data_IF_472001070726
#
_entry.id   IF_472001070726
#
_cell.length_a   1.000
_cell.length_b   1.000
_cell.length_c   1.000
_cell.angle_alpha   90.00
_cell.angle_beta   90.00
_cell.angle_gamma   90.00
#
_symmetry.space_group_name_H-M   'P 1'
#
loop_
_entity.id
_entity.type
_entity.pdbx_description
1 polymer ?
#
# COMPACT_ATOMS: atom_id res chain seq x y z
N UNK A 1 4.96 16.29 -20.92
CA UNK A 1 5.46 15.51 -19.50
C UNK A 1 4.10 15.01 -19.14
N UNK A 2 4.43 13.49 -18.54
CA UNK A 2 3.17 12.64 -17.91
C UNK A 2 3.46 12.74 -16.47
N UNK A 3 2.06 13.47 -16.37
CA UNK A 3 1.98 13.76 -15.08
C UNK A 3 1.57 12.98 -14.24
N UNK A 4 2.08 12.50 -13.14
CA UNK A 4 1.38 11.30 -12.39
C UNK A 4 0.76 11.82 -11.04
N UNK A 5 -0.75 11.57 -10.54
CA UNK A 5 -1.14 11.71 -9.56
C UNK A 5 -0.90 11.05 -8.55
N UNK A 6 -0.03 11.40 -7.33
CA UNK A 6 0.24 10.59 -6.17
C UNK A 6 -0.94 10.37 -5.58
N UNK A 7 -0.67 9.06 -4.67
CA UNK A 7 -1.72 8.84 -3.88
C UNK A 7 -1.31 7.88 -2.22
N UNK A 8 -2.40 7.75 -1.63
CA UNK A 8 -1.83 7.51 -0.12
C UNK A 8 -1.97 6.13 -0.27
N UNK A 9 -0.60 5.37 0.09
CA UNK A 9 -0.47 4.02 0.48
C UNK A 9 -0.93 3.82 2.56
N UNK A 10 -1.84 3.28 2.54
CA UNK A 10 -1.81 3.27 4.10
C UNK A 10 -1.91 2.02 4.44
N UNK A 11 -0.82 1.84 5.36
CA UNK A 11 -0.80 0.58 6.27
C UNK A 11 -1.92 0.58 7.35
N UNK A 12 -2.78 0.07 7.14
CA UNK A 12 -3.96 0.71 8.21
C UNK A 12 -4.24 -1.26 9.34
N UNK A 13 -3.23 -0.84 9.82
CA UNK A 13 -3.21 -1.91 10.78
C UNK A 13 -3.59 -2.10 12.05
N UNK A 14 -4.28 -0.72 12.26
CA UNK A 14 -5.13 -0.04 13.40
C UNK A 14 -6.44 -1.24 13.72
N UNK A 15 -6.35 -1.84 14.52
CA UNK A 15 -7.89 -2.51 15.18
C UNK A 15 -8.83 -1.69 15.11
N UNK A 16 -9.98 -2.30 13.98
CA UNK A 16 -11.25 -1.37 13.90
C UNK A 16 -12.19 -1.40 14.68
N UNK A 17 -11.37 -0.93 16.50
CA UNK A 17 -12.81 -1.13 17.20
C UNK A 17 -14.19 0.83 17.00
N UNK A 18 -14.66 0.50 17.94
CA UNK A 18 -15.67 1.80 17.41
C UNK A 18 -15.07 3.10 17.52
N UNK A 19 -15.36 3.39 15.93
CA UNK A 19 -14.66 5.13 15.68
C UNK A 19 -13.34 4.75 15.53
N UNK A 20 -12.65 3.76 15.22
CA UNK A 20 -10.83 3.78 15.51
C UNK A 20 -10.67 4.50 14.41
N UNK A 21 -11.30 3.84 13.07
CA UNK A 21 -11.13 4.59 11.92
C UNK A 21 -11.69 5.89 11.29
N UNK A 22 -11.97 6.64 12.15
CA UNK A 22 -12.76 8.41 11.58
C UNK A 22 -12.25 8.74 11.65
N UNK A 23 -10.61 8.97 11.62
CA UNK A 23 -9.77 10.06 11.09
C UNK A 23 -9.42 9.81 10.02
N UNK A 24 -9.79 8.47 9.37
CA UNK A 24 -9.33 7.86 7.74
C UNK A 24 -10.49 8.63 6.91
N UNK A 25 -11.79 8.22 7.38
CA UNK A 25 -13.35 8.29 6.55
C UNK A 25 -13.14 9.99 6.76
N UNK A 26 -13.03 10.59 7.30
CA UNK A 26 -13.04 12.00 7.39
C UNK A 26 -12.19 12.81 6.75
N UNK A 27 -11.29 12.01 5.83
CA UNK A 27 -10.34 12.77 5.02
C UNK A 27 -10.64 11.75 3.79
N UNK A 28 -11.07 11.10 3.48
CA UNK A 28 -11.77 10.44 2.33
C UNK A 28 -12.77 11.15 1.75
N UNK A 29 -13.88 11.67 3.07
CA UNK A 29 -14.67 12.41 2.51
C UNK A 29 -14.52 13.90 1.96
N UNK A 30 -13.34 14.30 2.54
CA UNK A 30 -12.81 15.47 2.46
C UNK A 30 -12.33 15.83 1.42
N UNK A 31 -11.70 15.02 0.57
CA UNK A 31 -10.68 14.85 -0.49
C UNK A 31 -11.04 13.84 -1.62
N UNK A 32 -12.26 13.89 -2.05
CA UNK A 32 -12.73 13.29 -2.84
C UNK A 32 -11.58 12.87 -3.82
N UNK A 33 -11.23 13.67 -4.33
CA UNK A 33 -9.60 13.79 -5.24
C UNK A 33 -8.42 12.60 -4.96
N UNK A 34 -8.34 12.75 -4.05
CA UNK A 34 -7.24 11.85 -3.94
C UNK A 34 -7.71 10.45 -3.48
N UNK A 35 -6.67 9.60 -4.23
CA UNK A 35 -7.16 7.89 -4.06
C UNK A 35 -6.32 7.16 -2.55
N UNK A 36 -6.94 6.77 -2.01
CA UNK A 36 -6.74 5.91 -1.12
C UNK A 36 -6.68 4.46 -1.36
N UNK A 37 -5.09 4.01 -1.74
CA UNK A 37 -4.91 2.35 -1.06
C UNK A 37 -4.49 2.43 -0.32
N UNK A 38 -5.49 1.41 0.87
CA UNK A 38 -5.34 0.81 2.21
C UNK A 38 -5.13 -0.45 1.91
N UNK A 39 -4.63 -1.01 2.70
CA UNK A 39 -3.69 -2.15 3.14
C UNK A 39 -4.97 -2.69 4.43
N UNK A 40 -4.96 -3.78 4.26
CA UNK A 40 -6.18 -4.42 5.38
C UNK A 40 -6.10 -5.76 5.45
N UNK A 41 -5.54 -5.73 6.88
CA UNK A 41 -4.52 -6.85 7.60
C UNK A 41 -5.36 -7.41 9.02
N UNK A 42 -6.07 -8.19 8.85
CA UNK A 42 -6.98 -8.61 10.06
C UNK A 42 -6.43 -9.42 10.98
N UNK A 43 -5.09 -10.26 10.37
CA UNK A 43 -4.23 -11.05 11.17
C UNK A 43 -3.07 -11.51 10.36
N UNK A 44 -1.90 -10.61 10.51
CA UNK A 44 -0.92 -10.34 9.09
C UNK A 44 -1.57 -11.37 7.97
N UNK A 45 -2.35 -11.23 7.60
CA UNK A 45 -2.90 -12.12 6.66
C UNK A 45 -4.60 -11.95 6.79
N UNK A 46 -5.30 -12.96 6.25
CA UNK A 46 -6.81 -12.76 5.92
C UNK A 46 -7.60 -13.22 7.59
N UNK A 47 -7.09 -13.58 8.20
CA UNK A 47 -7.52 -14.65 9.42
C UNK A 47 -7.45 -16.00 8.70
N UNK A 48 -8.61 -17.02 9.12
CA UNK A 48 -9.02 -17.82 9.34
C UNK A 48 -8.99 -18.66 7.36
N UNK A 49 -8.56 -19.25 6.91
CA UNK A 49 -8.89 -19.27 5.70
C UNK A 49 -10.42 -19.85 5.20
N UNK A 50 -10.54 -19.51 3.84
CA UNK A 50 -11.88 -19.86 3.04
C UNK A 50 -13.06 -19.00 3.96
N UNK A 51 -13.04 -18.13 5.15
CA UNK A 51 -14.03 -17.88 5.85
C UNK A 51 -13.53 -16.02 5.80
N UNK A 52 -14.97 -15.47 5.93
CA UNK A 52 -15.16 -13.97 6.19
C UNK A 52 -14.38 -13.31 7.43
N UNK A 53 -13.98 -12.07 7.48
CA UNK A 53 -13.48 -11.99 8.63
C UNK A 53 -15.07 -11.30 9.39
N UNK A 54 -14.33 -11.55 11.03
CA UNK A 54 -15.73 -10.58 11.78
C UNK A 54 -16.24 -9.97 11.40
N UNK A 55 -17.92 -9.34 12.14
CA UNK A 55 -18.34 -8.59 11.46
C UNK A 55 -17.97 -7.02 11.68
N UNK A 56 -16.95 -6.86 12.77
CA UNK A 56 -16.68 -5.47 12.70
C UNK A 56 -15.62 -5.02 11.36
N UNK A 57 -14.66 -6.12 10.83
CA UNK A 57 -14.12 -5.82 9.84
C UNK A 57 -14.90 -5.98 8.69
N UNK A 58 -16.09 -6.61 8.68
CA UNK A 58 -16.80 -6.52 7.83
C UNK A 58 -17.74 -4.93 7.27
N UNK A 59 -18.00 -4.95 8.16
CA UNK A 59 -19.24 -3.61 8.43
C UNK A 59 -18.09 -2.43 7.66
N UNK A 60 -16.45 -2.35 8.57
CA UNK A 60 -15.56 -1.38 8.05
C UNK A 60 -15.07 -1.48 6.48
N UNK A 61 -14.64 -2.47 6.22
CA UNK A 61 -14.70 -2.88 4.45
C UNK A 61 -15.69 -2.15 3.85
N UNK A 62 -17.08 -2.81 4.33
CA UNK A 62 -17.75 -2.40 3.09
C UNK A 62 -18.28 -0.71 3.07
N UNK A 63 -17.58 0.04 4.43
CA UNK A 63 -17.96 1.23 4.51
C UNK A 63 -16.77 1.97 3.88
N UNK A 64 -15.95 1.44 4.01
CA UNK A 64 -14.31 1.97 3.26
C UNK A 64 -15.06 1.43 1.21
N UNK A 65 -15.40 0.67 0.76
CA UNK A 65 -15.75 0.30 -0.64
C UNK A 65 -17.31 0.65 -0.99
N UNK A 66 -17.86 1.88 0.04
CA UNK A 66 -18.73 2.47 -0.31
C UNK A 66 -17.81 4.10 -1.13
N UNK A 67 -17.11 4.52 -0.73
CA UNK A 67 -16.25 5.48 -0.54
C UNK A 67 -15.01 5.07 -2.38
N UNK A 68 -16.02 6.26 -3.25
CA UNK A 68 -15.27 6.28 -4.78
C UNK A 68 -13.77 5.95 -4.71
N UNK A 69 -13.19 7.11 -4.04
CA UNK A 69 -11.70 7.34 -4.26
C UNK A 69 -11.02 6.22 -3.32
N UNK A 70 -11.25 4.97 -2.74
CA UNK A 70 -10.94 3.79 -2.45
C UNK A 70 -10.61 2.48 -2.91
N UNK A 71 -8.97 2.41 -2.89
CA UNK A 71 -8.51 0.89 -3.10
C UNK A 71 -8.19 0.45 -1.84
N UNK A 72 -8.69 -1.11 -1.85
CA UNK A 72 -8.77 -2.22 -1.04
C UNK A 72 -7.76 -3.16 -0.82
N UNK A 73 -6.77 -3.64 -0.81
CA UNK A 73 -5.73 -4.28 -0.79
C UNK A 73 -5.26 -5.18 0.25
N UNK A 74 -5.61 -6.60 0.27
CA UNK A 74 -5.28 -7.52 1.07
C UNK A 74 -3.73 -7.76 1.76
N UNK A 75 -3.63 -7.96 2.63
CA UNK A 75 -2.08 -7.98 3.42
C UNK A 75 -1.83 -10.01 3.35
N UNK A 76 -0.40 -10.16 3.10
CA UNK A 76 0.37 -11.31 2.75
C UNK A 76 1.83 -10.82 2.82
N UNK A 77 1.84 -11.84 3.74
CA UNK A 77 3.59 -11.75 3.57
C UNK A 77 4.38 -12.37 2.94
N UNK A 78 5.93 -12.87 2.91
CA UNK A 78 5.99 -13.80 1.71
C UNK A 78 7.56 -14.40 1.79
N UNK A 79 8.31 -13.60 3.49
CA UNK A 79 8.99 -13.73 4.37
C UNK A 79 10.39 -14.10 2.92
N UNK A 80 10.30 -13.06 2.30
CA UNK A 80 11.81 -12.66 1.22
C UNK A 80 11.72 -13.69 0.42
N UNK A 81 11.13 -14.49 0.32
CA UNK A 81 10.80 -15.71 -0.73
C UNK A 81 11.09 -17.05 0.11
N UNK A 82 10.75 -17.01 1.07
CA UNK A 82 11.04 -18.00 1.91
C UNK A 82 9.58 -18.80 2.51
N UNK A 83 8.68 -17.98 2.17
CA UNK A 83 6.88 -18.84 2.57
C UNK A 83 6.98 -19.30 1.81
N UNK A 84 6.33 -20.57 1.90
CA UNK A 84 5.52 -21.79 0.76
C UNK A 84 4.56 -20.75 0.25
N UNK A 85 4.64 -21.11 -1.36
CA UNK A 85 3.79 -20.51 -2.24
C UNK A 85 2.32 -20.72 -1.67
N UNK A 86 2.12 -22.18 -1.96
CA UNK A 86 0.61 -22.29 -1.17
C UNK A 86 -0.06 -21.91 -0.26
N UNK A 87 0.67 -21.37 0.94
CA UNK A 87 0.39 -20.50 1.74
C UNK A 87 -0.07 -19.40 1.51
N UNK A 88 0.75 -18.73 0.70
CA UNK A 88 0.04 -17.25 0.35
C UNK A 88 -0.79 -17.15 -0.63
N UNK A 89 -0.72 -18.52 -1.71
CA UNK A 89 -1.79 -18.62 -2.43
C UNK A 89 -3.16 -18.68 -1.51
N UNK A 90 -3.41 -19.63 -0.54
CA UNK A 90 -4.33 -19.79 0.51
C UNK A 90 -4.51 -18.47 1.26
N UNK A 91 -3.85 -17.37 1.14
CA UNK A 91 -4.05 -15.86 1.74
C UNK A 91 -4.82 -15.16 0.72
N UNK A 92 -4.50 -15.52 -0.46
CA UNK A 92 -4.70 -14.62 -1.53
C UNK A 92 -6.52 -14.92 -1.88
N UNK A 93 -6.76 -16.33 -2.17
CA UNK A 93 -7.79 -17.19 -2.26
C UNK A 93 -8.69 -17.26 -1.10
N UNK A 94 -8.42 -16.90 0.11
CA UNK A 94 -9.54 -16.18 0.70
C UNK A 94 -9.79 -14.69 1.04
N UNK A 95 -8.68 -13.71 0.51
CA UNK A 95 -9.35 -12.59 0.04
C UNK A 95 -10.27 -12.37 -0.91
N UNK A 96 -9.84 -13.50 -1.96
CA UNK A 96 -10.80 -13.77 -3.45
C UNK A 96 -12.07 -14.03 -3.00
N UNK A 97 -11.97 -14.65 -1.92
CA UNK A 97 -13.82 -15.40 -1.52
C UNK A 97 -14.67 -14.30 -0.90
N UNK A 98 -14.15 -13.26 -0.57
CA UNK A 98 -14.39 -12.25 0.21
C UNK A 98 -15.47 -11.58 -0.60
N UNK A 99 -15.44 -11.25 -1.92
CA UNK A 99 -16.40 -10.39 -3.10
C UNK A 99 -17.02 -12.25 -2.98
N UNK A 100 -17.42 -13.15 -2.94
CA UNK A 100 -18.59 -13.84 -2.78
C UNK A 100 -19.84 -13.68 -1.85
N UNK A 101 -19.28 -13.27 -0.47
CA UNK A 101 -20.21 -12.90 0.38
C UNK A 101 -21.34 -11.55 0.21
N UNK A 102 -22.33 -12.44 0.49
CA UNK A 102 -23.28 -11.78 0.02
C UNK A 102 -24.68 -10.88 0.82
N UNK A 103 -24.37 -10.69 2.38
CA UNK A 103 -24.65 -9.33 3.31
C UNK A 103 -24.10 -8.26 3.29
N UNK A 104 -22.68 -8.09 2.76
CA UNK A 104 -22.06 -6.87 2.12
C UNK A 104 -21.04 -7.21 1.23
N UNK A 105 -21.28 -5.74 0.43
CA UNK A 105 -19.26 -5.86 -0.30
C UNK A 105 -18.17 -5.29 0.63
N UNK A 106 -17.45 -6.83 0.88
CA UNK A 106 -15.95 -7.00 1.21
C UNK A 106 -15.04 -7.26 0.21
N UNK A 107 -15.28 -6.72 -1.48
CA UNK A 107 -14.58 -7.69 -1.94
C UNK A 107 -12.94 -6.32 -1.98
N UNK A 108 -11.91 -7.49 -2.09
CA UNK A 108 -10.67 -6.35 -1.87
C UNK A 108 -10.25 -6.83 -3.56
N UNK A 109 -9.41 -4.85 -4.01
CA UNK A 109 -9.03 -5.04 -5.34
C UNK A 109 -8.09 -5.52 -5.67
N UNK A 110 -6.91 -5.44 -4.40
CA UNK A 110 -5.50 -5.93 -5.03
C UNK A 110 -4.75 -6.23 -3.88
N UNK A 111 -3.68 -6.90 -3.76
CA UNK A 111 -2.81 -7.23 -2.73
C UNK A 111 -1.60 -6.76 -2.58
N UNK A 112 -1.18 -6.75 -1.45
CA UNK A 112 -0.14 -6.39 -0.52
C UNK A 112 1.09 -7.58 -0.21
N UNK A 113 1.83 -7.37 -0.90
CA UNK A 113 2.85 -8.31 -0.47
C UNK A 113 3.63 -8.16 0.26
N UNK A 114 4.20 -7.87 1.42
CA UNK A 114 5.04 -7.24 2.68
C UNK A 114 6.32 -8.65 2.58
N UNK A 115 7.50 -7.97 2.84
CA UNK A 115 8.68 -9.02 2.71
C UNK A 115 9.35 -9.27 1.45
N UNK A 116 8.69 -8.61 0.34
CA UNK A 116 9.13 -9.20 -0.79
C UNK A 116 10.73 -8.75 -0.91
N UNK A 117 10.93 -9.85 -1.34
CA UNK A 117 13.03 -10.19 -2.07
C UNK A 117 12.68 -8.80 -2.54
N UNK A 118 14.32 -8.31 -2.49
CA UNK A 118 14.70 -7.21 -3.12
C UNK A 118 16.44 -7.71 -3.74
N UNK A 119 16.69 -9.18 -3.90
CA UNK A 119 17.79 -10.04 -4.48
C UNK A 119 17.34 -10.28 -6.30
N UNK A 120 18.27 -10.20 -6.34
CA UNK A 120 17.94 -10.78 -8.06
C UNK A 120 18.66 -11.95 -8.61
N UNK A 121 17.33 -12.79 -8.37
CA UNK A 121 17.54 -14.87 -8.95
C UNK A 121 16.62 -14.72 -9.58
N UNK A 122 16.88 -16.30 -10.66
CA UNK A 122 15.59 -16.53 -11.03
C UNK A 122 14.62 -17.13 -10.49
N UNK A 123 14.71 -18.45 -9.26
CA UNK A 123 14.25 -18.48 -8.51
C UNK A 123 12.93 -17.71 -7.65
N UNK A 124 13.72 -16.01 -7.14
CA UNK A 124 12.61 -15.26 -6.19
C UNK A 124 11.78 -14.46 -7.62
N UNK A 125 12.23 -13.89 -8.71
CA UNK A 125 11.42 -13.61 -10.07
C UNK A 125 10.22 -14.86 -9.85
N UNK A 126 10.60 -16.05 -10.03
CA UNK A 126 9.80 -16.83 -10.52
C UNK A 126 8.66 -16.87 -9.56
N UNK A 127 8.86 -16.83 -8.17
CA UNK A 127 7.89 -16.82 -7.06
C UNK A 127 7.31 -15.88 -7.08
N UNK A 128 7.66 -14.96 -7.05
CA UNK A 128 6.83 -13.40 -6.79
C UNK A 128 6.15 -13.26 -8.05
N UNK A 129 6.45 -13.96 -9.28
CA UNK A 129 5.97 -13.87 -10.73
C UNK A 129 4.47 -14.90 -10.73
N UNK A 130 4.75 -15.80 -10.09
CA UNK A 130 3.42 -16.59 -9.72
C UNK A 130 2.85 -16.53 -8.87
N UNK A 131 3.32 -15.84 -7.80
CA UNK A 131 2.24 -14.80 -7.17
C UNK A 131 1.45 -13.91 -7.24
N UNK A 132 2.04 -12.97 -7.86
CA UNK A 132 1.41 -11.87 -8.34
C UNK A 132 0.50 -11.92 -9.73
N UNK A 133 0.77 -13.14 -10.61
CA UNK A 133 -0.23 -13.73 -11.30
C UNK A 133 -1.49 -14.49 -10.88
N UNK A 134 -1.18 -15.45 -10.00
CA UNK A 134 -2.42 -15.97 -8.76
C UNK A 134 -3.43 -14.71 -8.35
N UNK A 135 -2.61 -13.81 -7.93
CA UNK A 135 -3.27 -12.32 -7.52
C UNK A 135 -4.61 -11.95 -8.49
N UNK A 136 -3.58 -11.64 -9.38
CA UNK A 136 -4.69 -11.20 -11.16
C UNK A 136 -5.59 -11.95 -11.28
N UNK A 137 -4.83 -13.21 -11.79
CA UNK A 137 -6.37 -14.11 -11.86
C UNK A 137 -7.44 -14.29 -10.33
N UNK A 138 -6.95 -14.42 -9.37
CA UNK A 138 -7.89 -14.89 -8.24
C UNK A 138 -9.05 -13.55 -8.06
N UNK A 139 -8.59 -12.25 -8.19
CA UNK A 139 -9.22 -10.89 -7.58
C UNK A 139 -10.33 -11.04 -8.60
N UNK A 140 -11.49 -10.15 -8.26
CA UNK A 140 -12.92 -9.99 -9.14
C UNK A 140 -12.89 -8.64 -9.23
N UNK A 141 -12.06 -7.56 -9.05
CA UNK A 141 -12.19 -6.29 -8.75
C UNK A 141 -11.56 -6.19 -10.68
N UNK A 142 -11.56 -4.90 -11.46
CA UNK A 142 -11.42 -4.50 -12.42
C UNK A 142 -9.80 -3.56 -12.40
N UNK A 143 -9.66 -3.41 -10.94
CA UNK A 143 -8.52 -2.50 -10.76
C UNK A 143 -7.53 -3.65 -9.82
N UNK A 144 -7.09 -4.52 -10.69
CA UNK A 144 -6.52 -5.54 -9.33
C UNK A 144 -4.84 -5.20 -8.88
N UNK A 145 -5.11 -4.06 -8.00
CA UNK A 145 -3.50 -3.42 -7.54
C UNK A 145 -2.67 -4.60 -6.79
N UNK A 146 -1.63 -4.45 -7.52
CA UNK A 146 -0.45 -5.19 -7.11
C UNK A 146 0.54 -4.38 -6.34
N UNK A 147 0.86 -4.44 -4.91
CA UNK A 147 2.06 -3.85 -4.19
C UNK A 147 3.18 -4.90 -3.62
N UNK A 148 4.32 -4.49 -4.15
CA UNK A 148 5.40 -5.27 -3.43
C UNK A 148 6.37 -4.49 -2.40
N UNK A 149 6.24 -4.95 -1.14
CA UNK A 149 7.08 -4.31 -0.14
C UNK A 149 8.34 -5.16 0.23
N UNK A 150 9.16 -4.47 -0.76
CA UNK A 150 10.76 -4.58 -0.02
C UNK A 150 11.31 -4.05 0.91
N UNK A 151 10.44 -2.75 1.09
CA UNK A 151 11.13 -1.90 2.31
C UNK A 151 12.33 -0.97 1.77
N UNK A 152 12.89 -1.69 0.28
CA UNK A 152 14.11 -0.65 -0.28
C UNK A 152 14.01 -0.83 -1.70
N UNK A 153 15.06 -0.32 -2.70
CA UNK A 153 15.18 -0.54 -3.83
C UNK A 153 15.43 -1.80 -4.34
N UNK A 154 14.89 -1.67 -5.52
CA UNK A 154 15.19 -3.22 -6.20
C UNK A 154 15.43 -3.41 -7.45
N UNK A 155 15.67 -4.50 -7.98
CA UNK A 155 16.12 -4.31 -9.36
C UNK A 155 14.87 -4.68 -10.13
N UNK A 156 15.05 -3.78 -11.34
CA UNK A 156 14.57 -3.67 -12.33
C UNK A 156 13.15 -4.49 -12.84
N UNK A 157 13.62 -5.67 -12.57
CA UNK A 157 13.06 -7.10 -13.23
C UNK A 157 12.14 -7.81 -12.37
N UNK A 158 11.68 -6.69 -11.32
CA UNK A 158 10.55 -6.65 -10.26
C UNK A 158 9.51 -5.70 -10.66
N UNK A 159 9.68 -4.62 -11.48
CA UNK A 159 8.76 -3.71 -12.05
C UNK A 159 7.71 -4.26 -13.02
N UNK A 160 7.77 -5.01 -14.11
CA UNK A 160 7.23 -5.81 -14.40
C UNK A 160 5.73 -6.48 -13.59
N UNK A 161 6.37 -7.06 -12.26
CA UNK A 161 5.41 -8.17 -11.70
C UNK A 161 4.45 -7.61 -10.81
N UNK A 162 4.62 -5.84 -10.72
CA UNK A 162 3.94 -5.37 -10.21
C UNK A 162 3.47 -4.15 -10.53
N UNK A 163 2.40 -3.14 -9.69
CA UNK A 163 1.82 -2.16 -10.14
C UNK A 163 2.52 -0.84 -9.06
N UNK A 164 2.95 -0.85 -7.77
CA UNK A 164 3.61 -0.11 -7.42
C UNK A 164 4.70 -1.18 -6.45
N UNK A 165 6.13 -0.92 -6.32
CA UNK A 165 7.16 -1.02 -5.37
C UNK A 165 7.50 -0.41 -3.68
N UNK A 166 7.51 -0.55 -2.89
CA UNK A 166 7.81 0.42 -1.63
C UNK A 166 8.92 0.17 -1.75
N UNK A 167 9.52 1.24 -2.24
CA UNK A 167 10.85 1.79 -2.69
C UNK A 167 11.67 2.17 -1.37
N UNK A 168 11.22 2.31 -0.09
CA UNK A 168 11.57 2.98 1.14
C UNK A 168 10.88 2.76 2.28
N UNK A 169 10.84 1.79 3.08
CA UNK A 169 10.26 1.72 4.57
C UNK A 169 11.03 2.06 5.55
N UNK A 170 11.27 3.06 5.90
CA UNK A 170 12.39 3.61 7.24
C UNK A 170 11.61 4.65 7.80
N UNK A 171 12.51 5.07 8.96
CA UNK A 171 12.18 6.48 10.23
C UNK A 171 12.34 7.36 8.80
N UNK A 172 12.20 8.64 9.23
CA UNK A 172 12.30 9.88 8.55
C UNK A 172 13.58 10.84 8.40
N UNK A 173 14.72 10.10 9.39
CA UNK A 173 16.33 10.50 9.52
C UNK A 173 16.64 9.65 8.51
N UNK A 174 16.18 8.57 7.77
CA UNK A 174 17.22 8.53 6.62
C UNK A 174 16.56 8.49 5.43
N UNK A 175 15.55 9.74 5.01
CA UNK A 175 14.71 10.19 4.34
C UNK A 175 15.63 10.44 3.21
N UNK A 176 16.63 11.41 3.36
CA UNK A 176 17.71 12.40 2.61
C UNK A 176 18.95 11.26 1.78
N UNK A 177 19.03 9.91 2.78
CA UNK A 177 20.20 9.26 2.23
C UNK A 177 19.34 8.41 0.92
N UNK A 178 18.06 8.02 1.47
CA UNK A 178 17.35 7.28 0.58
C UNK A 178 16.99 7.54 -0.68
N UNK A 179 16.46 9.13 -0.72
CA UNK A 179 15.90 9.82 -1.71
C UNK A 179 17.05 9.76 -2.70
N UNK A 180 18.17 10.14 -2.41
CA UNK A 180 19.87 10.38 -2.96
C UNK A 180 20.14 9.33 -3.74
N UNK A 181 19.95 8.06 -3.16
CA UNK A 181 20.39 7.11 -3.09
C UNK A 181 19.64 6.13 -4.02
N UNK A 182 18.03 6.33 -4.33
CA UNK A 182 17.17 5.74 -4.84
C UNK A 182 18.04 6.07 -6.53
N UNK A 183 17.57 4.83 -7.50
CA UNK A 183 17.93 4.71 -8.43
C UNK A 183 16.53 5.80 -9.83
N UNK A 184 16.65 6.76 -9.26
CA UNK A 184 15.59 7.45 -10.54
C UNK A 184 15.61 8.19 -11.79
N UNK A 185 17.55 7.76 -12.06
CA UNK A 185 18.09 7.81 -13.32
C UNK A 185 18.22 6.07 -13.68
N UNK A 186 18.65 5.30 -13.25
CA UNK A 186 19.01 4.41 -13.99
C UNK A 186 17.99 2.72 -13.66
N UNK A 187 16.87 3.16 -13.27
CA UNK A 187 15.16 2.20 -13.34
C UNK A 187 15.06 2.66 -14.88
N UNK A 188 15.15 1.64 -15.85
CA UNK A 188 14.44 1.84 -17.36
C UNK A 188 13.12 1.29 -16.68
N UNK A 189 12.18 1.92 -16.69
CA UNK A 189 10.61 1.19 -16.68
C UNK A 189 9.76 3.05 -16.37
N UNK A 190 8.56 3.10 -16.13
CA UNK A 190 7.65 3.83 -15.66
C UNK A 190 8.31 4.49 -14.63
N UNK A 191 8.72 5.01 -14.13
CA UNK A 191 9.07 6.04 -12.98
C UNK A 191 8.33 6.24 -11.76
N UNK A 192 7.02 5.37 -12.27
CA UNK A 192 5.83 5.79 -11.50
C UNK A 192 5.06 4.59 -10.95
N UNK A 193 5.67 3.73 -10.64
CA UNK A 193 5.77 2.49 -9.75
C UNK A 193 5.96 2.46 -7.92
N UNK A 194 6.36 3.83 -7.80
CA UNK A 194 7.03 3.68 -6.28
C UNK A 194 6.63 4.15 -5.71
N UNK A 195 6.64 3.72 -4.33
CA UNK A 195 5.83 4.03 -2.83
C UNK A 195 6.88 4.29 -1.72
N UNK A 196 6.68 5.47 -1.20
CA UNK A 196 7.48 5.43 0.17
C UNK A 196 6.44 5.60 1.27
N UNK A 197 7.28 4.85 2.46
CA UNK A 197 6.36 4.61 4.06
C UNK A 197 7.55 5.18 4.99
N UNK A 198 6.75 6.52 5.59
CA UNK A 198 8.01 7.16 6.34
C UNK A 198 7.59 6.88 7.58
N UNK A 199 7.87 6.54 8.80
CA UNK A 199 8.10 6.44 10.12
C UNK A 199 8.81 7.53 11.10
N UNK A 200 8.09 7.86 11.97
CA UNK A 200 8.93 8.25 13.05
C UNK A 200 8.71 9.87 12.57
N UNK A 201 8.56 10.66 11.85
CA UNK A 201 8.56 12.14 10.94
C UNK A 201 8.36 12.69 12.67
N UNK A 202 9.38 13.70 12.86
CA UNK A 202 9.46 14.70 14.68
C UNK A 202 9.19 15.95 13.49
N UNK A 203 9.16 16.11 12.45
CA UNK A 203 9.47 17.74 12.40
C UNK A 203 7.71 18.58 12.26
N UNK A 204 7.53 19.85 11.18
CA UNK A 204 6.67 20.19 11.22
C UNK A 204 5.90 19.52 10.49
N UNK A 205 4.71 20.13 10.03
CA UNK A 205 3.46 20.39 8.87
C UNK A 205 3.96 21.03 7.50
N UNK A 206 4.60 21.44 7.36
CA UNK A 206 5.87 22.37 6.27
C UNK A 206 6.70 21.57 5.92
N UNK A 207 8.08 20.93 6.99
CA UNK A 207 8.74 19.88 6.68
C UNK A 207 8.24 18.67 6.37
N UNK A 208 7.02 18.16 6.50
CA UNK A 208 5.78 17.33 5.74
C UNK A 208 5.72 17.43 4.15
N UNK A 209 5.22 18.33 4.20
CA UNK A 209 4.91 18.85 2.87
C UNK A 209 5.97 19.41 2.04
N UNK A 210 7.51 19.94 2.28
CA UNK A 210 8.70 19.57 1.65
C UNK A 210 9.10 17.92 1.36
N UNK A 211 9.05 16.96 2.26
CA UNK A 211 8.99 15.55 2.18
C UNK A 211 8.40 15.51 1.00
N UNK A 212 6.84 15.64 0.85
CA UNK A 212 5.73 15.09 -0.43
C UNK A 212 6.74 15.97 -1.61
N UNK A 213 6.57 17.00 -1.64
CA UNK A 213 7.49 17.70 -2.99
C UNK A 213 8.48 16.95 -3.19
N UNK A 214 9.28 16.66 -2.29
CA UNK A 214 10.74 16.07 -3.00
C UNK A 214 10.48 14.97 -3.77
N UNK A 215 9.78 14.00 -3.05
CA UNK A 215 8.60 12.57 -3.43
C UNK A 215 8.59 12.58 -4.96
N UNK A 216 7.51 13.79 -4.98
CA UNK A 216 6.64 14.00 -5.84
C UNK A 216 7.51 14.51 -7.23
N UNK A 217 8.85 15.07 -7.04
CA UNK A 217 9.58 16.01 -7.93
C UNK A 217 10.87 14.84 -8.66
N UNK A 218 10.90 13.26 -7.62
CA UNK A 218 11.51 12.24 -8.20
C UNK A 218 10.45 11.03 -8.74
N UNK A 219 9.34 11.59 -8.89
CA UNK A 219 8.17 10.67 -9.19
C UNK A 219 7.55 9.63 -8.81
N UNK A 220 8.24 9.72 -7.45
CA UNK A 220 7.47 8.59 -6.10
C UNK A 220 6.28 8.89 -5.79
N UNK A 221 5.20 8.41 -6.27
CA UNK A 221 4.11 8.70 -6.32
C UNK A 221 2.62 7.65 -5.32
N UNK A 222 3.14 6.70 -4.78
CA UNK A 222 3.04 5.92 -3.31
C UNK A 222 3.49 7.08 -2.33
N UNK A 223 2.67 7.09 -0.91
CA UNK A 223 2.81 8.19 -0.39
C UNK A 223 2.55 7.60 1.41
N UNK A 224 3.13 7.88 2.39
CA UNK A 224 2.71 7.21 3.57
C UNK A 224 3.84 8.12 4.25
N UNK A 225 3.70 9.17 5.13
CA UNK A 225 4.35 9.78 6.32
C UNK A 225 3.45 9.28 7.11
N UNK A 226 4.31 9.46 8.60
CA UNK A 226 3.72 8.85 10.11
C UNK A 226 4.65 9.68 10.92
N UNK A 227 4.49 10.48 11.55
CA UNK A 227 4.51 10.89 13.15
C UNK A 227 5.21 9.87 14.04
N UNK A 228 4.94 8.75 14.05
CA UNK A 228 4.77 7.38 14.89
C UNK A 228 5.74 6.18 14.53
N UNK A 229 5.85 5.74 15.11
CA UNK A 229 7.55 4.60 14.44
C UNK A 229 6.60 3.30 14.65
N UNK A 230 5.41 3.16 14.64
CA UNK A 230 4.75 2.26 14.82
C UNK A 230 3.08 2.04 13.96
N UNK A 231 2.26 1.54 13.27
CA UNK A 231 1.38 1.14 12.53
C UNK A 231 -0.17 1.23 13.26
N UNK A 232 0.35 1.79 14.77
CA UNK A 232 -0.39 1.56 15.94
C UNK A 232 -1.62 2.85 16.22
N UNK A 233 -0.68 4.00 15.74
CA UNK A 233 -2.11 5.35 15.44
C UNK A 233 -1.93 6.25 14.60
N UNK A 234 -3.30 6.67 14.34
CA UNK A 234 -3.24 7.95 13.26
C UNK A 234 -2.08 8.69 13.40
N UNK A 235 -1.11 9.09 12.31
CA UNK A 235 -0.14 10.63 12.49
C UNK A 235 -0.98 11.41 12.78
N UNK A 236 0.05 12.57 13.59
CA UNK A 236 -0.76 13.85 14.19
C UNK A 236 -0.88 14.64 13.22
N UNK A 237 -0.07 14.57 11.79
CA UNK A 237 -0.09 15.32 10.47
C UNK A 237 -1.21 14.53 9.67
N UNK A 238 -1.90 13.64 9.91
CA UNK A 238 -2.56 12.84 9.05
C UNK A 238 -4.00 13.60 8.26
N UNK A 239 -4.75 14.66 8.72
CA UNK A 239 -5.46 15.58 7.99
C UNK A 239 -4.51 16.35 7.31
N UNK A 240 -3.14 16.75 7.47
CA UNK A 240 -2.31 17.75 6.56
C UNK A 240 -1.59 17.10 5.47
N UNK A 241 -1.27 15.65 6.03
CA UNK A 241 -0.87 14.84 4.70
C UNK A 241 -1.72 14.24 3.66
N UNK A 242 -3.38 14.16 3.61
CA UNK A 242 -3.85 14.18 2.75
C UNK A 242 -4.32 15.46 2.23
N UNK A 243 -4.14 16.48 2.47
CA UNK A 243 -4.26 18.37 2.15
C UNK A 243 -3.21 18.31 1.25
N UNK A 244 -1.99 18.15 1.53
CA UNK A 244 -0.58 18.15 1.04
C UNK A 244 -0.64 17.35 -0.19
N UNK A 245 -0.80 16.15 -0.10
CA UNK A 245 -1.18 15.19 -1.31
C UNK A 245 -1.90 15.57 -2.18
N UNK A 246 -3.32 16.30 -1.79
CA UNK A 246 -5.05 16.57 -3.01
C UNK A 246 -3.62 17.84 -3.16
N UNK A 247 -2.69 18.78 -3.28
CA UNK A 247 -2.79 19.80 -3.40
C UNK A 247 -1.52 19.93 -4.21
N UNK A 248 -0.57 18.65 -5.00
CA UNK A 248 0.28 18.59 -5.29
C UNK A 248 -0.19 18.72 -6.93
N UNK A 249 -0.07 19.99 -7.12
CA UNK A 249 -0.27 20.09 -8.77
C UNK A 249 0.40 19.54 -9.79
N UNK A 250 -0.04 18.87 -10.97
CA UNK A 250 0.79 18.97 -12.07
C UNK A 250 1.51 20.05 -12.52
N UNK A 251 3.18 19.83 -12.88
CA UNK A 251 3.83 20.38 -13.88
C UNK A 251 4.15 19.63 -14.66
#
# INVERSE_FOLDING_TARGET
>A
MVFFKPFILFPLYLWPGPNAWQPLYDQIDKYPNVNFNIIINPNSGPGTSGTPPDQTWIDTIAKLNSKPNTQLLGYTHVLYGARPSTEVQSDIATYASWAKYKAANIALDGIFFDESPSNNTPALLSYMKDLTTTARTSLKSTNKRIVLNPGVAVPREYYPLADTIVGFENYAREFDSALTSFPTNALQGPKQKTAFIIQGFSGTAAQQKQMINAMTANNITGIYISTTSAYDKFSRFWPQLVAQVNGVTAK
#
